data_IF_348052340633
#
_entry.id   IF_348052340633
#
_cell.length_a   1.000
_cell.length_b   1.000
_cell.length_c   1.000
_cell.angle_alpha   90.00
_cell.angle_beta   90.00
_cell.angle_gamma   90.00
#
_symmetry.space_group_name_H-M   'P 1'
#
loop_
_entity.id
_entity.type
_entity.pdbx_description
1 polymer ?
#
# COMPACT_ATOMS: atom_id res chain seq x y z
N UNK A 1 45.43 -38.07 37.73
CA UNK A 1 44.59 -36.93 37.91
C UNK A 1 45.16 -35.84 37.66
N UNK A 2 44.98 -35.84 36.12
CA UNK A 2 44.65 -34.89 35.46
C UNK A 2 44.11 -34.69 34.17
N UNK A 3 42.74 -34.61 34.31
CA UNK A 3 41.78 -34.78 33.14
C UNK A 3 40.37 -33.68 33.09
N UNK A 4 40.20 -32.94 34.03
CA UNK A 4 39.14 -32.26 34.36
C UNK A 4 39.08 -30.80 33.91
N UNK A 5 40.35 -29.85 32.85
CA UNK A 5 40.38 -28.73 33.00
C UNK A 5 39.70 -28.76 31.26
N UNK A 6 40.13 -29.72 30.42
CA UNK A 6 40.37 -29.87 28.77
C UNK A 6 38.29 -29.79 28.84
N UNK A 7 37.79 -30.66 29.83
CA UNK A 7 36.13 -30.64 29.36
C UNK A 7 35.10 -30.15 29.80
N UNK A 8 36.06 -29.18 30.89
CA UNK A 8 35.24 -27.60 31.04
C UNK A 8 35.06 -26.49 29.34
N UNK A 9 36.54 -26.76 28.86
CA UNK A 9 37.33 -25.66 28.04
C UNK A 9 36.31 -26.20 26.66
N UNK A 10 35.90 -27.36 26.53
CA UNK A 10 35.27 -28.11 25.18
C UNK A 10 33.99 -27.63 25.31
N UNK A 11 33.74 -27.91 26.92
CA UNK A 11 31.83 -27.18 26.67
C UNK A 11 31.87 -25.91 26.77
N UNK A 12 32.54 -25.21 26.77
CA UNK A 12 32.49 -23.72 26.41
C UNK A 12 32.84 -23.59 25.07
N UNK A 13 33.35 -23.86 24.43
CA UNK A 13 33.89 -24.02 23.42
C UNK A 13 32.44 -24.50 22.27
N UNK A 14 31.93 -25.52 22.76
CA UNK A 14 30.54 -25.81 22.24
C UNK A 14 29.48 -24.91 22.31
N UNK A 15 29.37 -24.12 23.59
CA UNK A 15 28.49 -23.52 23.64
C UNK A 15 28.47 -22.20 23.28
N UNK A 16 29.81 -22.07 23.02
CA UNK A 16 29.99 -20.62 22.36
C UNK A 16 30.07 -20.85 20.73
N UNK A 17 30.20 -21.98 20.13
CA UNK A 17 29.70 -22.38 18.55
C UNK A 17 28.28 -22.38 18.59
N UNK A 18 27.63 -23.20 19.64
CA UNK A 18 25.61 -23.40 19.02
C UNK A 18 25.31 -21.79 19.42
N UNK A 19 26.15 -20.75 19.97
CA UNK A 19 25.65 -19.40 19.95
C UNK A 19 25.73 -19.00 18.79
N UNK A 20 26.65 -18.92 18.35
CA UNK A 20 26.98 -18.60 17.15
C UNK A 20 26.31 -18.66 16.29
N UNK A 21 26.36 -20.21 16.11
CA UNK A 21 25.23 -20.58 14.85
C UNK A 21 23.34 -20.17 15.40
N UNK A 22 23.24 -19.78 16.34
CA UNK A 22 21.82 -19.76 16.59
C UNK A 22 21.50 -18.21 16.31
N UNK A 23 22.48 -17.21 16.27
CA UNK A 23 22.38 -15.85 15.93
C UNK A 23 22.60 -15.53 14.05
N UNK A 24 22.95 -16.20 13.51
CA UNK A 24 22.78 -16.87 12.37
C UNK A 24 21.63 -16.91 11.51
N UNK A 25 20.28 -17.35 12.16
CA UNK A 25 19.41 -17.76 11.57
C UNK A 25 18.34 -16.62 11.70
N UNK A 26 18.29 -15.52 12.69
CA UNK A 26 17.35 -14.10 12.26
C UNK A 26 17.47 -13.83 10.91
N UNK A 27 17.12 -14.91 10.08
CA UNK A 27 16.72 -14.19 8.64
C UNK A 27 15.84 -13.22 8.63
N UNK A 28 16.21 -12.05 8.06
CA UNK A 28 15.13 -10.91 8.28
C UNK A 28 14.25 -10.99 6.83
N UNK A 29 13.15 -11.44 7.28
CA UNK A 29 12.01 -11.34 6.27
C UNK A 29 11.92 -10.04 5.44
N UNK A 30 12.54 -9.64 4.91
CA UNK A 30 12.47 -8.38 3.93
C UNK A 30 11.61 -8.58 2.72
N UNK A 31 9.63 -8.01 3.51
CA UNK A 31 9.08 -7.55 2.48
C UNK A 31 9.58 -6.93 1.21
N UNK A 32 9.09 -7.83 -0.10
CA UNK A 32 9.78 -7.44 -1.28
C UNK A 32 9.05 -6.31 -1.57
N UNK A 33 9.89 -5.12 -1.55
CA UNK A 33 9.33 -3.57 -2.38
C UNK A 33 9.12 -3.84 -3.63
N UNK A 34 8.20 -3.44 -3.97
CA UNK A 34 7.58 -3.12 -5.52
C UNK A 34 6.81 -1.84 -5.63
N UNK A 35 6.25 -2.05 -7.38
CA UNK A 35 5.83 -0.80 -7.32
C UNK A 35 4.41 -1.66 -8.52
N UNK A 36 3.45 -0.87 -8.52
CA UNK A 36 2.53 -1.18 -9.80
C UNK A 36 1.18 0.55 -10.12
N UNK A 37 0.58 0.25 -11.55
CA UNK A 37 0.11 1.62 -11.73
C UNK A 37 -1.23 0.78 -12.52
N UNK A 38 -2.40 1.74 -12.42
CA UNK A 38 -3.63 1.26 -12.64
C UNK A 38 -4.09 2.68 -13.51
N UNK A 39 -4.55 2.27 -14.73
CA UNK A 39 -5.21 3.55 -15.33
C UNK A 39 -7.18 2.89 -15.37
N UNK A 40 -7.65 3.80 -15.08
CA UNK A 40 -9.05 3.47 -14.29
C UNK A 40 -10.16 4.50 -15.07
N UNK A 41 -11.13 3.51 -15.72
CA UNK A 41 -12.07 4.25 -16.82
C UNK A 41 -12.75 5.36 -15.91
N UNK A 42 -12.94 7.09 -16.26
CA UNK A 42 -13.48 8.13 -16.17
C UNK A 42 -15.14 7.61 -15.71
N UNK A 43 -15.54 8.53 -14.97
CA UNK A 43 -17.00 8.28 -14.39
C UNK A 43 -17.72 9.48 -14.40
N UNK A 44 -18.95 9.40 -14.39
CA UNK A 44 -19.92 10.65 -14.03
C UNK A 44 -20.21 10.86 -12.64
N UNK A 45 -19.89 12.01 -11.72
CA UNK A 45 -19.74 12.28 -11.04
C UNK A 45 -21.89 13.41 -10.95
N UNK A 46 -22.38 13.16 -10.11
CA UNK A 46 -23.96 13.57 -10.50
C UNK A 46 -24.58 13.93 -8.90
N UNK A 47 -23.88 13.44 -8.05
CA UNK A 47 -24.84 13.57 -6.38
C UNK A 47 -23.74 14.11 -5.74
N UNK A 48 -24.35 15.28 -4.42
CA UNK A 48 -23.55 15.47 -3.47
C UNK A 48 -23.56 15.57 -2.16
N UNK A 49 -24.74 14.07 -2.41
CA UNK A 49 -25.42 13.30 -1.05
C UNK A 49 -25.00 12.43 -0.86
N UNK A 50 -24.85 11.57 -2.20
CA UNK A 50 -24.05 10.57 -2.56
C UNK A 50 -22.41 10.31 -3.42
N UNK A 51 -21.71 9.69 -2.84
CA UNK A 51 -20.12 9.40 -3.50
C UNK A 51 -20.67 8.38 -4.69
N UNK A 52 -20.00 8.89 -5.83
CA UNK A 52 -19.89 7.86 -7.19
C UNK A 52 -18.45 6.88 -6.84
N UNK A 53 -18.18 5.40 -7.07
CA UNK A 53 -16.86 5.31 -7.01
C UNK A 53 -16.60 4.86 -8.33
N UNK A 54 -15.85 4.96 -8.30
CA UNK A 54 -14.66 4.35 -9.56
C UNK A 54 -14.72 2.56 -9.96
N UNK A 55 -13.99 2.00 -10.91
CA UNK A 55 -13.93 0.44 -10.72
C UNK A 55 -12.57 0.27 -9.99
N UNK A 56 -12.32 -0.87 -9.59
CA UNK A 56 -11.53 -1.08 -8.74
C UNK A 56 -10.37 -1.38 -9.41
N UNK A 57 -8.84 -0.87 -8.99
CA UNK A 57 -7.91 -1.17 -9.46
C UNK A 57 -7.15 -2.17 -8.70
N UNK A 58 -6.88 -3.29 -9.15
CA UNK A 58 -6.08 -4.66 -8.74
C UNK A 58 -4.74 -4.23 -9.11
N UNK A 59 -3.86 -5.45 -7.83
CA UNK A 59 -2.84 -5.08 -8.88
C UNK A 59 -2.34 -6.26 -10.33
N UNK A 60 -1.51 -6.20 -10.94
CA UNK A 60 -1.28 -7.16 -11.74
C UNK A 60 -0.86 -8.60 -11.36
N UNK A 61 -1.30 -9.50 -12.23
CA UNK A 61 -0.65 -10.98 -11.53
C UNK A 61 0.88 -11.06 -11.64
N UNK A 62 1.12 -10.22 -12.22
CA UNK A 62 2.91 -10.26 -12.49
C UNK A 62 3.69 -9.26 -11.43
N UNK A 63 3.09 -8.68 -10.24
CA UNK A 63 3.45 -8.18 -9.45
C UNK A 63 4.11 -9.18 -8.24
N UNK A 64 5.10 -9.14 -8.10
CA UNK A 64 5.41 -10.23 -7.34
C UNK A 64 5.61 -9.94 -5.66
N UNK A 65 5.08 -10.95 -4.94
CA UNK A 65 5.08 -10.68 -3.19
C UNK A 65 4.04 -10.18 -2.81
N UNK A 66 3.10 -9.82 -3.74
CA UNK A 66 2.40 -8.78 -3.20
C UNK A 66 1.50 -9.61 -2.10
N UNK A 67 1.60 -10.99 -2.14
CA UNK A 67 0.12 -11.88 -1.02
C UNK A 67 0.69 -11.25 0.73
N UNK A 68 2.07 -10.61 1.02
CA UNK A 68 2.29 -10.55 1.68
C UNK A 68 2.67 -8.85 2.16
N UNK A 69 2.69 -8.61 1.07
CA UNK A 69 2.66 -6.94 0.93
C UNK A 69 2.13 -6.00 1.66
N UNK A 70 2.45 -4.94 1.86
CA UNK A 70 1.82 -3.80 2.97
C UNK A 70 2.31 -2.50 1.82
N UNK A 71 0.75 -1.83 1.86
CA UNK A 71 0.89 -0.18 0.93
C UNK A 71 2.40 0.62 1.63
N UNK A 72 2.44 1.24 0.93
CA UNK A 72 4.02 2.10 1.91
C UNK A 72 3.46 3.57 1.11
N UNK A 73 3.26 3.66 0.18
CA UNK A 73 2.98 5.45 -0.77
C UNK A 73 2.03 5.16 -1.82
N UNK A 74 1.28 5.70 -1.89
CA UNK A 74 0.00 6.33 -3.18
C UNK A 74 0.14 6.91 -3.83
N UNK A 75 0.36 7.40 -4.93
CA UNK A 75 -0.02 8.51 -6.11
C UNK A 75 -0.84 8.75 -6.91
N UNK A 76 -1.60 9.53 -7.10
CA UNK A 76 -2.51 9.78 -7.48
C UNK A 76 -2.91 10.74 -8.66
N UNK A 77 -3.77 10.28 -9.79
CA UNK A 77 -4.01 11.70 -10.90
C UNK A 77 -5.38 11.25 -11.27
N UNK A 78 -5.97 12.83 -11.52
CA UNK A 78 -7.38 12.57 -12.57
C UNK A 78 -7.96 13.75 -12.75
N UNK A 79 -8.68 14.03 -13.79
CA UNK A 79 -8.84 15.73 -13.92
C UNK A 79 -10.64 15.79 -14.30
N UNK A 80 -11.05 17.01 -14.13
CA UNK A 80 -12.08 17.45 -14.39
C UNK A 80 -12.09 19.34 -13.97
N UNK A 81 -13.29 19.04 -15.15
CA UNK A 81 -13.45 20.45 -15.54
C UNK A 81 -13.31 22.02 -14.26
N UNK A 82 -12.58 22.96 -15.03
CA UNK A 82 -11.93 23.94 -14.21
C UNK A 82 -13.65 24.63 -13.32
N UNK A 83 -13.39 25.23 -12.08
CA UNK A 83 -14.43 25.88 -11.24
C UNK A 83 -15.25 25.07 -10.56
N UNK A 84 -14.93 23.45 -10.64
CA UNK A 84 -16.05 22.63 -10.21
C UNK A 84 -15.77 22.06 -8.77
N UNK A 85 -16.32 21.95 -7.81
CA UNK A 85 -16.16 21.48 -6.42
C UNK A 85 -16.23 20.52 -6.20
N UNK A 86 -15.65 19.43 -6.10
CA UNK A 86 -15.70 18.14 -5.57
C UNK A 86 -15.17 17.56 -4.65
N UNK A 87 -15.45 16.53 -3.73
CA UNK A 87 -14.97 16.19 -2.37
C UNK A 87 -14.24 14.22 -3.28
N UNK A 88 -13.05 14.37 -2.99
CA UNK A 88 -12.44 12.57 -3.94
C UNK A 88 -11.93 12.67 -2.81
N UNK A 89 -11.93 10.90 -2.74
CA UNK A 89 -11.11 10.19 -1.68
C UNK A 89 -10.34 9.04 -2.15
N UNK A 90 -9.38 8.46 -1.81
CA UNK A 90 -9.02 6.76 -2.03
C UNK A 90 -9.64 5.70 -1.59
N UNK A 91 -9.57 5.02 -1.54
CA UNK A 91 -10.18 3.92 -0.55
C UNK A 91 -9.22 2.14 -0.73
N UNK A 92 -9.27 1.96 0.57
CA UNK A 92 -8.91 0.51 0.60
C UNK A 92 -10.44 0.31 1.20
N UNK A 93 -10.66 -1.31 1.12
CA UNK A 93 -11.30 -2.43 2.11
C UNK A 93 -11.62 -1.60 3.52
N UNK A 94 -10.74 -1.17 4.17
CA UNK A 94 -10.50 -0.86 5.44
C UNK A 94 -10.73 0.61 5.63
N UNK A 95 -10.36 1.51 4.69
CA UNK A 95 -10.36 2.67 5.00
C UNK A 95 -10.54 3.84 3.71
N UNK A 96 -10.97 5.19 3.82
CA UNK A 96 -11.03 5.80 3.06
C UNK A 96 -10.11 6.63 3.22
N UNK A 97 -9.19 7.83 2.19
CA UNK A 97 -8.33 8.78 2.68
C UNK A 97 -8.85 9.70 1.87
N UNK A 98 -9.24 11.29 2.35
CA UNK A 98 -9.41 12.21 1.26
C UNK A 98 -8.06 12.73 0.57
N UNK A 99 -8.55 13.14 -0.46
CA UNK A 99 -7.42 13.71 -1.55
C UNK A 99 -7.69 15.38 -1.61
N UNK A 100 -6.28 15.63 -1.33
CA UNK A 100 -6.24 17.38 -1.56
C UNK A 100 -5.95 17.18 -2.96
N UNK A 101 -7.27 17.93 -3.88
CA UNK A 101 -6.66 18.02 -5.51
C UNK A 101 -6.56 17.31 -6.51
N UNK A 102 -6.33 17.32 -7.58
CA UNK A 102 -6.23 16.00 -8.70
C UNK A 102 -5.02 15.31 -8.97
N UNK A 103 -4.16 15.20 -8.27
CA UNK A 103 -2.94 15.29 -8.36
C UNK A 103 -2.09 15.24 -6.99
N UNK A 104 -1.23 14.19 -6.33
CA UNK A 104 -1.23 14.21 -5.37
C UNK A 104 -0.52 12.50 -4.68
N UNK A 105 0.32 12.47 -3.73
CA UNK A 105 0.58 10.95 -2.71
C UNK A 105 0.22 11.11 -1.33
N UNK A 106 -0.05 10.05 -0.80
CA UNK A 106 -0.44 9.78 0.20
C UNK A 106 0.25 8.31 1.29
N UNK A 107 0.57 8.54 1.86
CA UNK A 107 0.95 7.48 3.00
C UNK A 107 -0.15 6.92 4.18
N UNK A 108 -1.09 7.30 4.63
CA UNK A 108 -1.98 7.11 5.21
C UNK A 108 -2.52 5.65 5.51
N UNK A 109 -2.41 4.98 3.90
CA UNK A 109 -2.75 3.98 3.96
C UNK A 109 -2.04 2.95 4.15
N UNK A 110 -0.68 3.59 4.61
CA UNK A 110 0.46 2.45 4.66
C UNK A 110 0.20 1.40 5.61
N UNK A 111 1.16 0.31 5.63
CA UNK A 111 0.69 -0.86 6.56
C UNK A 111 -0.67 -1.66 6.52
N UNK A 112 -1.07 -1.23 5.61
CA UNK A 112 -2.71 -1.87 5.07
C UNK A 112 -1.86 -3.06 3.55
N UNK A 113 -3.30 -3.78 3.50
CA UNK A 113 -2.49 -5.06 2.29
C UNK A 113 -2.06 -4.66 1.04
N UNK A 114 -1.38 -4.79 0.41
CA UNK A 114 -1.56 -4.35 -1.02
C UNK A 114 -1.97 -5.27 -1.99
N UNK A 115 -2.48 -6.00 -1.63
CA UNK A 115 -3.13 -7.07 -2.70
C UNK A 115 -4.96 -6.91 -2.86
N UNK A 116 -5.25 -5.84 -1.63
CA UNK A 116 -6.39 -5.09 -1.86
C UNK A 116 -6.89 -4.43 -2.68
N UNK A 117 -8.13 -4.78 -3.06
CA UNK A 117 -8.62 -3.26 -4.41
C UNK A 117 -8.61 -2.05 -3.37
N UNK A 118 -8.06 -1.36 -4.86
CA UNK A 118 -8.31 0.19 -4.45
C UNK A 118 -9.19 0.32 -5.30
N UNK A 119 -10.16 1.61 -4.86
CA UNK A 119 -10.85 2.72 -5.62
C UNK A 119 -11.20 4.08 -5.16
N UNK A 120 -11.02 4.64 -6.01
CA UNK A 120 -11.57 6.47 -6.08
C UNK A 120 -12.73 6.34 -5.54
N UNK A 121 -13.54 7.77 -4.91
CA UNK A 121 -14.73 8.20 -4.99
C UNK A 121 -14.91 9.41 -4.56
N UNK A 122 -15.80 10.06 -5.55
CA UNK A 122 -16.15 11.10 -5.87
C UNK A 122 -17.31 12.07 -5.42
N UNK A 123 -17.67 13.25 -4.87
CA UNK A 123 -18.79 13.62 -4.56
C UNK A 123 -19.09 14.99 -4.92
N UNK A 124 -20.31 15.19 -5.51
CA UNK A 124 -20.09 16.80 -5.72
C UNK A 124 -20.05 17.21 -4.77
N UNK A 125 -19.54 19.58 -4.47
CA UNK A 125 -20.55 19.84 -2.80
C UNK A 125 -22.20 20.47 -3.75
N UNK A 126 -22.77 20.86 -2.77
CA UNK A 126 -23.96 20.94 -3.26
C UNK A 126 -24.12 22.40 -4.32
N UNK A 127 -24.76 22.25 -5.13
CA UNK A 127 -25.20 23.56 -5.98
C UNK A 127 -24.37 23.14 -7.31
N UNK A 128 -23.40 22.17 -7.36
CA UNK A 128 -22.30 21.97 -8.26
C UNK A 128 -23.28 21.61 -9.58
N UNK A 129 -23.38 21.24 -10.69
CA UNK A 129 -23.74 19.99 -12.05
C UNK A 129 -23.21 18.97 -11.89
N UNK A 130 -23.64 18.24 -12.98
CA UNK A 130 -22.70 16.93 -13.09
C UNK A 130 -21.55 17.55 -13.63
N UNK A 131 -20.38 16.45 -13.41
CA UNK A 131 -19.49 16.91 -14.04
C UNK A 131 -18.78 15.22 -14.46
N UNK A 132 -17.86 15.01 -15.57
CA UNK A 132 -17.22 13.88 -15.42
C UNK A 132 -15.90 14.06 -15.27
N UNK A 133 -15.50 13.16 -14.47
CA UNK A 133 -14.02 12.74 -13.61
C UNK A 133 -13.55 12.16 -14.75
N UNK A 134 -12.08 12.14 -14.87
CA UNK A 134 -11.36 11.32 -16.42
C UNK A 134 -9.77 11.24 -16.28
N UNK A 135 -9.16 10.49 -16.94
CA UNK A 135 -7.50 10.53 -16.37
C UNK A 135 -7.12 9.89 -14.92
N UNK A 136 -7.70 8.93 -14.60
CA UNK A 136 -8.14 8.23 -13.06
C UNK A 136 -6.66 7.24 -12.96
N UNK A 137 -5.73 7.83 -12.77
CA UNK A 137 -4.74 6.59 -12.43
C UNK A 137 -4.22 6.56 -10.87
N UNK A 138 -3.39 5.49 -10.33
CA UNK A 138 -2.36 5.35 -9.40
C UNK A 138 -1.35 4.70 -9.65
N UNK A 139 -0.23 4.98 -8.95
CA UNK A 139 0.60 4.48 -8.83
C UNK A 139 0.89 3.61 -7.47
N UNK A 140 0.85 2.65 -7.14
CA UNK A 140 1.03 1.83 -5.63
C UNK A 140 2.45 1.48 -5.59
N UNK A 141 3.11 1.50 -4.53
CA UNK A 141 4.30 1.38 -3.79
C UNK A 141 3.85 0.52 -2.74
N UNK A 142 4.60 -0.85 -2.87
CA UNK A 142 4.47 -1.66 -1.46
C UNK A 142 6.09 -2.31 -1.21
N UNK A 143 5.65 -2.82 0.21
CA UNK A 143 6.76 -3.82 1.03
C UNK A 143 6.52 -4.93 1.45
#
# INVERSE_FOLDING_TARGET
MLSWPLRGRLLLIALLLAGCLLAGLTGSAQAASGSWSSQIPGLMVAMSDRASASQNATPPAAANNLQSGQLERIQWQFQYPPGVQLNAWLCHPEQCVALTGMRGSTTELAGRDADAPLHFRFALRPGQRPVRVQELQMIVNYQ
#
